data_IF_069322275159
#
_entry.id   IF_069322275159
#
_cell.length_a   1.000
_cell.length_b   1.000
_cell.length_c   1.000
_cell.angle_alpha   90.00
_cell.angle_beta   90.00
_cell.angle_gamma   90.00
#
_symmetry.space_group_name_H-M   'P 1'
#
loop_
_entity.id
_entity.type
_entity.pdbx_description
1 polymer ?
#
# COMPACT_ATOMS: atom_id res chain seq x y z
N UNK A 1 13.28 5.83 -10.55
CA UNK A 1 13.59 4.61 -9.85
C UNK A 1 12.34 3.73 -10.42
N UNK A 2 13.62 2.58 -11.08
CA UNK A 2 12.62 1.11 -12.33
C UNK A 2 12.60 0.24 -11.42
N UNK A 3 11.80 -0.81 -11.39
CA UNK A 3 11.71 -1.72 -10.95
C UNK A 3 11.99 -3.30 -11.66
N UNK A 4 12.07 -4.47 -11.76
CA UNK A 4 12.24 -5.15 -12.60
C UNK A 4 10.77 -5.58 -12.39
N UNK A 5 9.98 -5.96 -11.09
CA UNK A 5 8.84 -6.71 -10.99
C UNK A 5 7.81 -5.76 -9.66
N UNK A 6 6.87 -6.07 -9.92
CA UNK A 6 6.09 -5.46 -8.74
C UNK A 6 5.94 -6.13 -7.48
N UNK A 7 6.29 -7.11 -7.51
CA UNK A 7 7.05 -7.58 -5.71
C UNK A 7 7.90 -7.09 -5.38
N UNK A 8 8.85 -6.19 -5.89
CA UNK A 8 10.18 -5.45 -5.47
C UNK A 8 9.61 -4.53 -5.34
N UNK A 9 8.90 -3.53 -5.82
CA UNK A 9 8.32 -2.17 -6.29
C UNK A 9 7.62 -2.51 -4.60
N UNK A 10 6.79 -2.97 -4.15
CA UNK A 10 6.26 -3.68 -3.38
C UNK A 10 7.03 -3.79 -2.09
N UNK A 11 8.02 -4.54 -1.75
CA UNK A 11 8.92 -4.98 -0.57
C UNK A 11 9.81 -3.56 -0.33
N UNK A 12 10.17 -2.84 -1.52
CA UNK A 12 10.83 -1.22 -1.30
C UNK A 12 10.27 -0.19 -0.49
N UNK A 13 8.96 -0.14 -0.84
CA UNK A 13 7.93 0.36 -0.14
C UNK A 13 7.53 0.25 1.32
N UNK A 14 7.33 -1.06 1.34
CA UNK A 14 7.28 -2.04 2.83
C UNK A 14 8.52 -1.80 3.59
N UNK A 15 9.89 -1.59 2.84
CA UNK A 15 11.22 -1.12 4.14
C UNK A 15 11.30 0.68 4.30
N UNK A 16 10.90 0.92 3.11
CA UNK A 16 10.72 2.20 3.72
C UNK A 16 9.84 3.09 4.32
N UNK A 17 8.57 2.20 4.43
CA UNK A 17 7.35 2.90 5.09
C UNK A 17 7.51 1.97 6.50
N UNK A 18 8.33 0.85 6.73
CA UNK A 18 8.97 0.58 8.12
C UNK A 18 9.52 1.23 8.67
N UNK A 19 11.16 1.76 7.90
CA UNK A 19 12.21 3.38 8.54
C UNK A 19 11.04 4.28 8.96
N UNK A 20 10.02 4.48 8.37
CA UNK A 20 9.38 5.42 8.55
C UNK A 20 8.37 5.50 9.28
N UNK A 21 7.94 4.52 9.99
CA UNK A 21 6.51 4.42 10.77
C UNK A 21 5.71 4.80 10.54
N UNK A 22 5.21 3.94 9.14
CA UNK A 22 3.88 3.82 8.46
C UNK A 22 3.87 2.78 7.79
N UNK A 23 2.51 2.62 7.05
CA UNK A 23 2.03 0.89 6.57
C UNK A 23 2.17 1.29 4.87
N UNK A 24 2.14 0.20 3.95
CA UNK A 24 1.74 0.82 2.53
C UNK A 24 0.95 -0.57 2.13
N UNK A 25 0.05 -0.10 1.85
CA UNK A 25 -1.06 -1.41 0.98
C UNK A 25 -1.21 -1.66 -0.48
N UNK A 26 -1.36 -2.28 -0.96
CA UNK A 26 -1.98 -2.58 -2.34
C UNK A 26 -3.47 -2.04 -2.72
N UNK A 27 -3.35 -1.33 -3.60
CA UNK A 27 -5.08 -0.64 -4.15
C UNK A 27 -5.10 -1.21 -5.24
N UNK A 28 -5.55 -0.23 -6.34
CA UNK A 28 -6.04 -0.50 -7.44
C UNK A 28 -4.85 -0.62 -8.32
N UNK A 29 -5.20 -2.22 -9.29
CA UNK A 29 -4.41 -3.04 -10.44
C UNK A 29 -4.94 -2.09 -11.45
N UNK A 30 -4.27 -1.60 -12.37
CA UNK A 30 -4.30 -1.17 -13.86
C UNK A 30 -3.97 -1.92 -15.09
N UNK A 31 -4.77 -2.72 -15.24
CA UNK A 31 -4.68 -3.79 -16.54
C UNK A 31 -4.79 -3.11 -18.14
N UNK A 32 -3.83 -3.58 -19.14
CA UNK A 32 -4.20 -3.16 -20.16
C UNK A 32 -5.43 -3.89 -20.88
N UNK A 33 -6.44 -2.81 -21.79
CA UNK A 33 -7.40 -3.61 -22.58
C UNK A 33 -7.28 -4.62 -23.17
N UNK A 34 -6.10 -4.45 -24.10
CA UNK A 34 -6.02 -5.50 -25.18
C UNK A 34 -5.25 -6.89 -24.47
N UNK A 35 -4.77 -6.92 -24.11
CA UNK A 35 -3.97 -7.99 -23.57
C UNK A 35 -3.99 -8.94 -21.96
N UNK A 36 -5.12 -7.83 -21.09
CA UNK A 36 -5.29 -7.76 -19.89
C UNK A 36 -3.98 -8.19 -18.73
N UNK A 37 -2.65 -8.13 -19.64
CA UNK A 37 -1.39 -7.74 -18.90
C UNK A 37 -1.80 -6.18 -17.92
N UNK A 38 -0.70 -6.33 -16.54
CA UNK A 38 -0.67 -5.13 -15.49
C UNK A 38 0.33 -4.31 -16.15
N UNK A 39 -0.36 -3.40 -16.50
CA UNK A 39 0.61 -2.24 -16.81
C UNK A 39 0.70 -1.41 -15.61
N UNK A 40 -0.31 -1.36 -14.25
CA UNK A 40 0.59 -0.54 -13.45
C UNK A 40 -0.04 -1.10 -12.22
N UNK A 41 0.36 -0.54 -10.94
CA UNK A 41 -0.29 -0.78 -9.64
C UNK A 41 -0.23 0.70 -8.88
N UNK A 42 -0.92 1.00 -7.87
CA UNK A 42 -1.03 1.89 -7.32
C UNK A 42 -0.80 1.38 -5.88
N UNK A 43 -0.34 1.75 -4.99
CA UNK A 43 -0.19 1.47 -3.88
C UNK A 43 -0.38 2.84 -2.87
N UNK A 44 -0.86 2.56 -1.79
CA UNK A 44 -1.70 3.96 -0.97
C UNK A 44 -0.87 3.90 0.85
N UNK A 45 -0.56 4.75 1.30
CA UNK A 45 0.17 4.76 2.38
C UNK A 45 -0.84 5.27 3.43
N UNK A 46 -0.39 4.89 5.09
CA UNK A 46 -1.06 5.64 6.08
C UNK A 46 -0.47 7.04 6.55
N UNK A 47 0.44 7.30 5.81
CA UNK A 47 1.12 8.40 6.42
C UNK A 47 0.19 9.80 6.05
N UNK A 48 -0.51 10.00 4.95
CA UNK A 48 -1.42 11.27 5.09
C UNK A 48 -2.65 10.80 5.52
N UNK A 49 -2.97 11.26 6.11
CA UNK A 49 -4.28 10.86 7.32
C UNK A 49 -4.10 11.37 8.72
N UNK A 50 -4.18 12.08 9.29
CA UNK A 50 -3.85 12.60 10.57
C UNK A 50 -5.13 11.82 11.80
N UNK A 51 -4.64 10.05 12.25
CA UNK A 51 -4.43 9.16 13.03
C UNK A 51 -3.39 10.04 14.49
N UNK A 52 -4.26 10.44 15.63
CA UNK A 52 -4.10 10.22 16.64
C UNK A 52 -3.48 9.18 17.61
N UNK A 53 -2.16 9.16 17.62
CA UNK A 53 -1.75 8.49 18.85
C UNK A 53 -1.86 7.11 18.96
N UNK A 54 -3.13 6.47 19.20
CA UNK A 54 -3.71 5.53 19.84
C UNK A 54 -3.35 4.29 19.06
N UNK A 55 -2.88 3.94 18.16
CA UNK A 55 -3.51 2.93 17.29
C UNK A 55 -2.06 2.04 17.29
N UNK A 56 -0.89 2.16 18.17
CA UNK A 56 0.15 2.05 17.47
C UNK A 56 0.08 0.31 17.70
N UNK A 57 -0.57 -0.62 18.80
CA UNK A 57 -0.73 -2.05 19.12
C UNK A 57 -0.76 -3.08 18.41
N UNK A 58 -1.82 -3.14 17.70
CA UNK A 58 -2.71 -4.18 16.55
C UNK A 58 -1.83 -3.99 15.69
N UNK A 59 -0.53 -5.14 15.85
CA UNK A 59 0.15 -6.18 14.53
C UNK A 59 -0.19 -6.70 14.08
N UNK A 60 -1.57 -7.30 13.75
CA UNK A 60 -2.18 -8.52 13.63
C UNK A 60 -2.91 -7.97 12.21
N UNK A 61 -2.73 -8.37 10.62
CA UNK A 61 -3.54 -8.88 9.84
C UNK A 61 -5.44 -7.99 9.85
N UNK A 62 -5.15 -6.84 9.42
CA UNK A 62 -6.01 -5.60 9.40
C UNK A 62 -6.62 -6.07 7.66
N UNK A 63 -8.08 -7.31 7.37
CA UNK A 63 -8.02 -7.83 6.17
C UNK A 63 -8.53 -6.37 4.82
N UNK A 64 -8.31 -6.33 4.12
CA UNK A 64 -8.93 -5.34 2.72
C UNK A 64 -9.91 -5.19 2.66
N UNK A 65 -10.82 -4.87 3.69
CA UNK A 65 -12.13 -4.22 3.87
C UNK A 65 -11.40 -2.41 2.81
N UNK A 66 -12.42 -2.51 2.22
CA UNK A 66 -12.34 -0.77 1.58
C UNK A 66 -13.42 -0.42 1.79
N UNK A 67 -12.98 -0.14 2.94
CA UNK A 67 -14.10 1.31 3.99
C UNK A 67 -13.64 2.30 3.63
N UNK A 68 -14.10 3.26 2.92
CA UNK A 68 -13.14 4.28 2.57
C UNK A 68 -13.08 4.97 4.02
N UNK A 69 -12.15 6.19 4.46
CA UNK A 69 -11.67 6.42 5.56
C UNK A 69 -12.77 6.94 6.32
N UNK A 70 -13.32 6.02 7.32
CA UNK A 70 -14.00 6.03 8.59
C UNK A 70 -13.07 5.98 9.40
N UNK A 71 -12.87 7.73 10.06
CA UNK A 71 -12.10 7.82 11.42
C UNK A 71 -12.97 7.14 12.74
#
# INVERSE_FOLDING_TARGET
>A
MEFQSLAITFKFYLDYAHRSGFSVRKNRITRSRKDKSIIGQEFVCSKEGFCSKKSLEKNIQRDETREGAKC
#
